data_IF_193900193297
#
_entry.id   IF_193900193297
#
_cell.length_a   1.000
_cell.length_b   1.000
_cell.length_c   1.000
_cell.angle_alpha   90.00
_cell.angle_beta   90.00
_cell.angle_gamma   90.00
#
_symmetry.space_group_name_H-M   'P 1'
#
loop_
_entity.id
_entity.type
_entity.pdbx_description
1 polymer ?
#
# COMPACT_ATOMS: atom_id res chain seq x y z
N UNK A 1 10.37 -32.89 0.61
CA UNK A 1 10.16 -31.33 0.84
C UNK A 1 8.88 -31.45 0.43
N UNK A 2 8.19 -32.10 0.88
CA UNK A 2 6.33 -32.20 0.15
C UNK A 2 5.07 -31.58 1.05
N UNK A 3 5.33 -31.60 2.76
CA UNK A 3 4.06 -31.40 3.05
C UNK A 3 4.06 -29.86 3.41
N UNK A 4 5.03 -29.10 3.24
CA UNK A 4 4.80 -27.69 3.12
C UNK A 4 4.08 -26.51 2.00
N UNK A 5 4.35 -27.37 1.09
CA UNK A 5 4.07 -26.69 -0.02
C UNK A 5 2.46 -27.45 -0.33
N UNK A 6 2.16 -28.53 -0.12
CA UNK A 6 0.83 -28.77 -0.02
C UNK A 6 0.15 -28.40 0.82
N UNK A 7 0.44 -28.12 1.80
CA UNK A 7 -0.78 -27.46 2.99
C UNK A 7 -0.59 -26.11 3.14
N UNK A 8 0.37 -25.31 2.15
CA UNK A 8 0.19 -23.95 1.62
C UNK A 8 -0.68 -24.04 0.63
N UNK A 9 -0.96 -24.92 -0.52
CA UNK A 9 -1.91 -24.87 -1.56
C UNK A 9 -3.47 -25.03 -0.80
N UNK A 10 -3.57 -26.07 0.19
CA UNK A 10 -5.08 -26.26 0.66
C UNK A 10 -5.60 -25.27 1.74
N UNK A 11 -4.54 -24.19 2.10
CA UNK A 11 -4.87 -23.48 2.93
C UNK A 11 -5.38 -21.75 2.02
N UNK A 12 -4.45 -21.33 1.24
CA UNK A 12 -4.64 -20.07 0.86
C UNK A 12 -6.20 -20.08 0.54
N UNK A 13 -7.23 -20.87 0.26
CA UNK A 13 -8.82 -20.16 -0.04
C UNK A 13 -9.34 -19.68 0.79
N UNK A 14 -9.02 -20.14 2.29
CA UNK A 14 -9.37 -19.90 4.07
C UNK A 14 -8.55 -18.05 4.18
N UNK A 15 -7.44 -18.14 3.51
CA UNK A 15 -6.32 -16.72 4.28
C UNK A 15 -6.84 -15.74 3.19
N UNK A 16 -7.49 -16.25 1.90
CA UNK A 16 -8.15 -15.44 1.07
C UNK A 16 -9.37 -14.71 1.42
N UNK A 17 -10.49 -15.59 1.76
CA UNK A 17 -11.34 -15.33 2.69
C UNK A 17 -11.35 -14.20 4.06
N UNK A 18 -10.61 -14.78 4.50
CA UNK A 18 -10.17 -13.76 6.16
C UNK A 18 -9.76 -12.65 5.68
N UNK A 19 -8.32 -12.61 5.21
CA UNK A 19 -7.67 -11.23 4.36
C UNK A 19 -9.30 -10.61 4.23
N UNK A 20 -9.68 -11.09 3.13
CA UNK A 20 -11.10 -9.95 2.59
C UNK A 20 -11.76 -9.35 3.38
N UNK A 21 -12.58 -10.18 4.35
CA UNK A 21 -13.60 -9.46 5.39
C UNK A 21 -12.44 -8.73 6.59
N UNK A 22 -11.33 -8.60 6.90
CA UNK A 22 -10.69 -7.86 7.79
C UNK A 22 -10.56 -6.72 6.87
N UNK A 23 -10.21 -6.84 5.62
CA UNK A 23 -9.52 -5.81 4.83
C UNK A 23 -11.56 -5.05 4.25
N UNK A 24 -12.16 -5.39 4.29
CA UNK A 24 -13.54 -4.41 3.85
C UNK A 24 -14.06 -3.92 4.83
N UNK A 25 -14.11 -4.26 6.15
CA UNK A 25 -14.31 -3.63 7.12
C UNK A 25 -13.15 -2.50 7.84
N UNK A 26 -11.83 -2.54 7.25
CA UNK A 26 -10.80 -1.52 7.50
C UNK A 26 -11.44 -0.25 6.93
N UNK A 27 -11.95 -0.49 5.00
CA UNK A 27 -11.99 0.11 4.34
C UNK A 27 -13.14 0.73 4.61
N UNK A 28 -13.70 1.39 5.68
CA UNK A 28 -15.28 1.66 5.37
C UNK A 28 -15.23 2.95 4.55
N UNK A 29 -14.34 3.78 4.62
CA UNK A 29 -14.38 5.19 4.23
C UNK A 29 -13.51 5.19 2.69
N UNK A 30 -12.52 4.39 2.27
CA UNK A 30 -12.49 4.05 0.58
C UNK A 30 -14.00 4.26 0.36
N UNK A 31 -14.77 3.56 0.62
CA UNK A 31 -16.22 3.51 -0.31
C UNK A 31 -16.72 4.57 -0.84
N UNK A 32 -16.33 5.53 0.24
CA UNK A 32 -17.26 6.84 -0.23
C UNK A 32 -16.91 7.57 -0.94
N UNK A 33 -15.38 7.34 -0.98
CA UNK A 33 -14.48 8.74 -2.70
C UNK A 33 -14.93 8.12 -3.55
N UNK A 34 -14.61 6.62 -3.72
CA UNK A 34 -14.91 5.85 -5.04
C UNK A 34 -16.34 5.91 -5.84
N UNK A 35 -17.34 5.49 -4.76
CA UNK A 35 -18.46 5.32 -5.05
C UNK A 35 -18.87 7.07 -5.28
N UNK A 36 -18.64 7.76 -4.78
CA UNK A 36 -19.63 9.15 -4.81
C UNK A 36 -18.55 9.85 -6.39
N UNK A 37 -17.55 9.49 -6.10
CA UNK A 37 -16.89 9.99 -7.71
C UNK A 37 -17.46 9.36 -8.84
N UNK A 38 -17.83 7.95 -9.21
CA UNK A 38 -18.52 7.03 -9.83
C UNK A 38 -19.94 7.04 -9.70
N UNK A 39 -20.65 7.70 -8.91
CA UNK A 39 -22.01 8.33 -9.22
C UNK A 39 -22.04 9.47 -9.74
N UNK A 40 -21.06 10.40 -10.10
CA UNK A 40 -20.95 11.52 -11.10
C UNK A 40 -20.52 11.55 -12.53
N UNK A 41 -19.40 10.35 -12.73
CA UNK A 41 -18.99 9.60 -13.72
C UNK A 41 -19.54 8.85 -14.72
N UNK A 42 -20.01 9.51 -15.96
CA UNK A 42 -20.99 8.72 -16.92
C UNK A 42 -20.76 7.21 -17.46
N UNK A 43 -19.21 6.96 -17.76
CA UNK A 43 -19.01 6.17 -18.10
C UNK A 43 -18.91 4.43 -17.36
N UNK A 44 -18.59 5.08 -15.83
CA UNK A 44 -18.36 4.55 -14.57
C UNK A 44 -17.94 3.17 -14.57
N UNK A 45 -16.65 3.22 -15.11
CA UNK A 45 -15.03 2.42 -15.06
C UNK A 45 -14.25 2.63 -13.89
N UNK A 46 -14.68 1.28 -13.30
CA UNK A 46 -13.23 1.34 -12.42
C UNK A 46 -12.24 0.41 -12.31
N UNK A 47 -10.81 0.62 -12.13
CA UNK A 47 -9.55 -0.51 -12.11
C UNK A 47 -9.35 -0.37 -10.61
N UNK A 48 -8.51 -1.57 -10.20
CA UNK A 48 -8.75 -1.94 -8.63
C UNK A 48 -7.52 -2.58 -9.01
N UNK A 49 -5.91 -2.06 -8.61
CA UNK A 49 -4.77 -2.82 -8.67
C UNK A 49 -4.54 -2.97 -7.26
N UNK A 50 -4.35 -4.49 -7.29
CA UNK A 50 -3.88 -5.30 -6.36
C UNK A 50 -5.07 -6.22 -5.57
N UNK A 51 -5.95 -6.83 -6.55
CA UNK A 51 -7.69 -6.43 -6.26
C UNK A 51 -8.05 -7.48 -5.33
N UNK A 52 -6.85 -8.11 -4.75
CA UNK A 52 -6.70 -9.16 -3.57
C UNK A 52 -8.05 -10.16 -4.03
N UNK A 53 -7.86 -11.36 -3.31
CA UNK A 53 -8.80 -12.19 -2.92
C UNK A 53 -10.16 -12.24 -3.10
N UNK A 54 -10.95 -11.37 -2.84
CA UNK A 54 -12.36 -11.30 -2.54
C UNK A 54 -12.87 -9.59 -3.09
N UNK A 55 -12.26 -9.27 -4.20
CA UNK A 55 -12.16 -7.93 -4.79
C UNK A 55 -11.38 -6.52 -2.99
N UNK A 56 -10.83 -7.34 -2.20
CA UNK A 56 -10.60 -7.47 -1.52
C UNK A 56 -11.33 -5.79 -0.48
N UNK A 57 -11.19 -4.42 -0.71
CA UNK A 57 -11.39 -3.47 -0.61
C UNK A 57 -12.85 -3.12 -0.35
N UNK A 58 -13.79 -4.07 -1.36
CA UNK A 58 -15.25 -4.07 -1.52
C UNK A 58 -16.55 -4.92 -1.16
N UNK A 59 -15.57 -6.25 -0.57
CA UNK A 59 -16.04 -7.77 -0.24
C UNK A 59 -17.67 -7.30 -0.16
N UNK A 60 -18.06 -6.92 1.29
CA UNK A 60 -19.39 -6.74 1.82
C UNK A 60 -19.95 -6.04 1.16
N UNK A 61 -19.74 -5.08 0.66
CA UNK A 61 -20.11 -3.43 -0.36
C UNK A 61 -20.42 -4.06 -1.66
N UNK A 62 -20.42 -5.29 -2.12
CA UNK A 62 -20.66 -5.29 -3.96
C UNK A 62 -21.78 -5.06 -4.28
N UNK A 63 -22.78 -5.29 -3.31
CA UNK A 63 -24.39 -4.83 -3.71
C UNK A 63 -24.34 -3.24 -3.71
N UNK A 64 -23.49 -2.32 -3.06
CA UNK A 64 -23.37 -1.13 -2.87
C UNK A 64 -22.88 -0.46 -4.57
N UNK A 65 -21.86 -1.22 -5.00
CA UNK A 65 -21.26 -0.86 -6.26
C UNK A 65 -22.18 -1.49 -7.28
N UNK A 66 -22.88 -2.64 -7.22
CA UNK A 66 -24.41 -3.29 -8.27
C UNK A 66 -25.34 -1.78 -8.39
N UNK A 67 -25.70 -1.01 -7.36
CA UNK A 67 -26.40 -0.01 -7.32
C UNK A 67 -25.94 1.33 -7.81
N UNK A 68 -24.75 1.27 -8.35
CA UNK A 68 -24.06 2.45 -9.59
C UNK A 68 -24.82 2.25 -10.36
N UNK A 69 -25.78 1.19 -10.87
CA UNK A 69 -26.27 1.29 -12.46
C UNK A 69 -25.66 0.28 -13.37
N UNK A 70 -26.74 0.14 -14.68
CA UNK A 70 -25.89 -0.73 -15.44
C UNK A 70 -24.50 -0.72 -16.49
N UNK A 71 -24.28 0.67 -16.31
CA UNK A 71 -23.43 0.35 -16.67
C UNK A 71 -22.14 0.25 -16.45
N UNK A 72 -21.62 0.30 -15.06
CA UNK A 72 -20.67 -0.03 -14.26
C UNK A 72 -19.51 -1.36 -14.55
N UNK A 73 -18.55 -0.76 -14.72
CA UNK A 73 -17.04 -1.81 -15.20
C UNK A 73 -16.09 -1.48 -14.20
N UNK A 74 -15.79 -3.30 -13.78
CA UNK A 74 -14.63 -3.53 -12.98
C UNK A 74 -13.81 -3.97 -14.02
N UNK A 75 -11.63 -3.90 -13.75
CA UNK A 75 -11.27 -4.19 -14.09
C UNK A 75 -10.57 -4.71 -12.90
N UNK A 76 -10.37 -5.55 -12.41
CA UNK A 76 -9.10 -6.34 -11.33
C UNK A 76 -8.12 -7.00 -11.76
N UNK A 77 -6.56 -6.24 -11.07
CA UNK A 77 -5.22 -6.98 -11.28
C UNK A 77 -4.76 -7.04 -10.08
N UNK A 78 -4.35 -8.57 -10.46
CA UNK A 78 -3.09 -8.87 -9.49
C UNK A 78 -2.04 -9.49 -9.92
N UNK A 79 -1.05 -9.93 -9.31
CA UNK A 79 0.08 -10.98 -10.19
C UNK A 79 -0.44 -12.49 -9.75
N UNK A 80 -1.21 -12.22 -9.15
CA UNK A 80 -1.28 -13.89 -8.28
C UNK A 80 -2.66 -14.25 -8.80
N UNK A 81 -2.70 -15.68 -9.77
CA UNK A 81 -3.30 -15.93 -10.37
C UNK A 81 -4.53 -16.89 -9.45
N UNK A 82 -4.01 -17.46 -8.45
CA UNK A 82 -5.05 -17.96 -7.62
C UNK A 82 -5.87 -17.14 -6.35
N UNK A 83 -5.02 -15.76 -6.14
CA UNK A 83 -5.87 -14.49 -5.77
C UNK A 83 -6.62 -14.51 -6.22
N UNK A 84 -6.81 -14.48 -7.84
CA UNK A 84 -8.20 -13.65 -8.90
C UNK A 84 -8.95 -14.25 -8.97
N UNK A 85 -8.75 -16.18 -8.93
CA UNK A 85 -9.83 -17.31 -8.73
C UNK A 85 -10.40 -17.26 -7.76
N UNK A 86 -9.95 -16.93 -6.99
CA UNK A 86 -10.48 -16.68 -5.82
C UNK A 86 -11.22 -15.57 -5.59
N UNK A 87 -11.23 -14.27 -5.83
CA UNK A 87 -11.66 -13.22 -6.11
C UNK A 87 -13.00 -13.14 -7.41
N UNK A 88 -12.50 -13.83 -8.09
CA UNK A 88 -14.14 -14.87 -8.65
C UNK A 88 -15.05 -15.84 -8.10
N UNK A 89 -14.64 -16.19 -7.46
CA UNK A 89 -15.55 -17.13 -6.57
C UNK A 89 -16.52 -16.70 -5.80
N UNK A 90 -16.00 -15.36 -4.86
CA UNK A 90 -16.58 -14.95 -3.97
C UNK A 90 -17.55 -13.61 -4.28
N UNK A 91 -17.24 -13.17 -5.28
CA UNK A 91 -17.70 -12.21 -6.27
C UNK A 91 -19.52 -12.47 -6.57
N UNK A 92 -19.12 -14.57 -7.33
CA UNK A 92 -20.28 -14.71 -7.68
C UNK A 92 -21.05 -15.27 -6.34
N UNK A 93 -20.68 -15.93 -5.34
CA UNK A 93 -21.50 -15.84 -4.16
C UNK A 93 -22.03 -14.94 -4.13
N UNK A 94 -21.56 -13.75 -3.54
CA UNK A 94 -21.48 -12.50 -2.98
C UNK A 94 -22.54 -11.62 -3.67
N UNK A 95 -22.37 -11.60 -5.03
CA UNK A 95 -23.24 -10.58 -6.11
C UNK A 95 -23.91 -11.49 -7.24
N UNK A 96 -25.32 -11.66 -7.33
CA UNK A 96 -26.58 -12.44 -8.11
C UNK A 96 -26.29 -10.70 -9.39
N UNK A 97 -25.68 -10.21 -9.38
CA UNK A 97 -26.09 -8.53 -10.32
C UNK A 97 -24.88 -8.25 -10.97
N UNK A 98 -23.43 -9.09 -10.60
CA UNK A 98 -22.48 -9.30 -11.49
C UNK A 98 -22.42 -9.89 -12.16
N UNK A 99 -21.86 -10.08 -13.55
CA UNK A 99 -21.45 -11.60 -14.41
C UNK A 99 -19.68 -11.28 -14.53
N UNK A 100 -19.12 -12.23 -13.97
CA UNK A 100 -17.61 -12.27 -14.35
C UNK A 100 -17.61 -12.70 -15.90
N UNK A 101 -17.08 -11.79 -16.89
CA UNK A 101 -17.56 -11.81 -18.08
C UNK A 101 -15.85 -12.74 -18.94
N UNK A 102 -14.81 -12.24 -17.82
CA UNK A 102 -13.44 -13.14 -18.36
C UNK A 102 -12.24 -13.07 -16.79
N UNK A 103 -11.84 -13.99 -16.86
CA UNK A 103 -10.64 -13.98 -15.89
C UNK A 103 -9.21 -14.64 -17.39
N UNK A 104 -8.57 -13.41 -17.06
CA UNK A 104 -7.61 -13.29 -17.79
C UNK A 104 -6.21 -13.70 -17.22
N UNK A 105 -5.06 -14.70 -17.93
CA UNK A 105 -4.68 -15.72 -16.93
C UNK A 105 -3.08 -16.22 -17.93
N UNK A 106 -1.92 -15.99 -17.45
CA UNK A 106 -0.73 -16.36 -18.25
C UNK A 106 -0.61 -18.11 -18.37
N UNK A 107 -0.89 -18.50 -17.38
CA UNK A 107 -1.50 -19.88 -16.93
C UNK A 107 -2.42 -20.79 -17.55
N UNK A 108 -2.71 -22.05 -17.74
CA UNK A 108 -3.75 -22.74 -18.58
C UNK A 108 -4.68 -22.55 -17.17
N UNK A 109 -5.91 -22.69 -18.05
CA UNK A 109 -7.12 -22.80 -17.33
C UNK A 109 -6.76 -24.09 -16.51
N UNK A 110 -6.24 -25.36 -17.06
CA UNK A 110 -6.08 -26.98 -16.56
C UNK A 110 -5.11 -26.31 -15.08
N UNK A 111 -4.08 -25.73 -15.50
CA UNK A 111 -3.59 -24.95 -13.95
C UNK A 111 -3.48 -24.75 -13.05
N UNK A 112 -4.83 -23.33 -13.56
CA UNK A 112 -5.87 -22.82 -12.29
C UNK A 112 -6.57 -23.79 -11.94
N UNK A 113 -7.41 -24.55 -12.60
CA UNK A 113 -7.97 -25.80 -12.04
C UNK A 113 -7.41 -26.62 -10.73
N UNK A 114 -6.08 -27.37 -11.30
CA UNK A 114 -4.86 -28.13 -10.69
C UNK A 114 -4.97 -27.22 -9.09
N UNK A 115 -4.21 -25.71 -9.19
CA UNK A 115 -4.13 -25.31 -8.29
C UNK A 115 -5.43 -24.91 -7.55
N UNK A 116 -6.31 -24.88 -7.63
CA UNK A 116 -8.01 -24.60 -6.87
C UNK A 116 -8.55 -25.54 -6.40
N UNK A 117 -8.24 -27.11 -7.08
CA UNK A 117 -8.48 -28.58 -6.80
C UNK A 117 -8.54 -29.01 -5.21
N UNK A 118 -7.91 -28.19 -5.18
CA UNK A 118 -7.47 -28.81 -3.09
C UNK A 118 -8.80 -27.75 -2.60
N UNK A 119 -9.54 -26.70 -3.25
CA UNK A 119 -11.18 -25.72 -2.83
C UNK A 119 -12.31 -26.71 -2.97
N UNK A 120 -12.72 -27.53 -1.42
CA UNK A 120 -13.35 -28.41 -1.75
C UNK A 120 -14.47 -27.96 -2.68
N UNK A 121 -14.78 -26.53 -2.19
CA UNK A 121 -16.10 -25.94 -2.57
C UNK A 121 -16.18 -25.63 -4.53
N UNK A 122 -15.09 -25.85 -5.30
CA UNK A 122 -14.83 -25.51 -6.54
C UNK A 122 -15.81 -26.21 -7.48
N UNK A 123 -15.92 -27.36 -7.07
CA UNK A 123 -17.25 -28.19 -7.37
C UNK A 123 -18.71 -28.01 -7.57
N UNK A 124 -18.59 -27.69 -5.84
CA UNK A 124 -20.12 -27.17 -5.66
C UNK A 124 -20.68 -25.81 -6.11
N UNK A 125 -19.30 -25.02 -6.38
CA UNK A 125 -19.63 -23.55 -6.55
C UNK A 125 -19.92 -23.20 -7.88
N UNK A 126 -19.89 -24.16 -9.34
CA UNK A 126 -19.58 -23.83 -10.36
C UNK A 126 -18.31 -23.11 -11.07
N UNK A 127 -17.46 -22.76 -10.06
CA UNK A 127 -15.84 -22.08 -10.77
C UNK A 127 -15.18 -23.05 -12.21
N UNK A 128 -15.45 -23.94 -12.61
CA UNK A 128 -15.49 -24.36 -14.36
C UNK A 128 -16.74 -23.97 -15.02
N UNK A 129 -17.63 -23.21 -14.88
CA UNK A 129 -18.48 -22.21 -15.38
C UNK A 129 -18.02 -20.84 -15.55
N UNK A 130 -17.37 -20.34 -14.85
CA UNK A 130 -16.37 -19.10 -14.60
C UNK A 130 -15.53 -19.24 -15.03
N UNK A 131 -14.59 -19.87 -15.11
CA UNK A 131 -13.05 -20.76 -15.63
C UNK A 131 -13.55 -20.78 -17.06
N UNK A 132 -14.62 -21.21 -17.53
CA UNK A 132 -14.93 -21.53 -19.03
C UNK A 132 -15.00 -20.49 -19.84
N UNK A 133 -15.16 -18.81 -19.34
CA UNK A 133 -14.74 -17.77 -19.87
C UNK A 133 -13.11 -17.26 -20.23
N UNK A 134 -12.68 -18.20 -19.65
CA UNK A 134 -11.30 -17.17 -19.18
C UNK A 134 -10.42 -17.06 -20.96
N UNK A 135 -9.92 -16.57 -20.98
CA UNK A 135 -9.27 -16.38 -22.54
C UNK A 135 -7.46 -16.83 -22.14
N UNK A 136 -7.04 -17.51 -22.85
CA UNK A 136 -5.14 -17.27 -23.23
C UNK A 136 -5.24 -16.03 -23.79
N UNK A 137 -5.21 -14.85 -23.37
CA UNK A 137 -4.42 -13.72 -24.47
C UNK A 137 -4.23 -12.58 -23.30
N UNK A 138 -3.29 -12.51 -22.92
CA UNK A 138 -2.85 -11.17 -21.80
C UNK A 138 -2.29 -10.33 -22.70
N UNK A 139 -1.50 -10.84 -23.77
CA UNK A 139 -0.74 -9.89 -24.78
C UNK A 139 -1.51 -8.73 -25.33
N UNK A 140 -2.75 -8.68 -25.20
CA UNK A 140 -3.59 -7.12 -25.84
C UNK A 140 -4.10 -6.39 -24.63
N UNK A 141 -3.76 -5.27 -24.74
CA UNK A 141 -4.41 -3.97 -23.55
C UNK A 141 -5.79 -3.90 -24.02
N UNK A 142 -6.87 -4.00 -22.26
CA UNK A 142 -8.51 -3.49 -22.68
C UNK A 142 -8.42 -2.55 -22.61
N UNK A 143 -9.49 -2.18 -23.74
CA UNK A 143 -9.84 -1.35 -23.70
C UNK A 143 -11.39 -1.35 -23.13
N UNK A 144 -11.72 0.30 -22.69
CA UNK A 144 -13.30 -0.15 -21.62
C UNK A 144 -14.12 -0.15 -22.21
N UNK A 145 -14.27 0.23 -23.82
CA UNK A 145 -15.28 0.11 -24.22
C UNK A 145 -15.40 -1.27 -24.90
N UNK A 146 -14.47 -2.15 -24.71
CA UNK A 146 -14.50 -3.58 -25.60
C UNK A 146 -15.38 -4.30 -24.41
N UNK A 147 -15.49 -4.01 -22.83
CA UNK A 147 -16.10 -4.37 -21.89
C UNK A 147 -17.47 -4.71 -21.97
N UNK A 148 -18.38 -5.36 -21.63
CA UNK A 148 -19.83 -5.58 -21.23
C UNK A 148 -20.34 -4.08 -20.17
N UNK A 149 -21.42 -3.86 -20.03
CA UNK A 149 -21.96 -3.36 -19.12
C UNK A 149 -22.19 -3.90 -17.76
N UNK A 150 -22.25 -3.92 -16.69
CA UNK A 150 -22.16 -4.46 -15.27
C UNK A 150 -21.21 -5.55 -15.73
N UNK A 151 -19.96 -5.58 -15.82
CA UNK A 151 -19.20 -6.97 -16.10
C UNK A 151 -18.26 -6.46 -14.82
N UNK A 152 -17.53 -7.52 -14.45
CA UNK A 152 -15.96 -7.64 -13.51
C UNK A 152 -14.95 -8.66 -14.48
N UNK A 153 -13.67 -7.85 -15.08
CA UNK A 153 -12.85 -8.69 -15.95
C UNK A 153 -11.53 -8.73 -14.83
N UNK A 154 -11.53 -9.64 -14.12
CA UNK A 154 -9.84 -10.03 -14.04
C UNK A 154 -8.70 -10.78 -14.99
N UNK A 155 -7.70 -9.76 -14.24
CA UNK A 155 -6.15 -10.03 -14.92
C UNK A 155 -5.38 -10.21 -14.68
N UNK A 156 -4.19 -11.04 -14.61
CA UNK A 156 -3.34 -11.68 -14.32
C UNK A 156 -2.02 -10.13 -14.82
N UNK A 157 -1.96 -9.72 -13.74
CA UNK A 157 -1.03 -8.32 -14.14
C UNK A 157 0.41 -8.14 -13.16
N UNK A 158 1.55 -8.28 -13.46
CA UNK A 158 2.25 -7.83 -12.58
C UNK A 158 2.47 -6.06 -13.06
N UNK A 159 1.88 -5.69 -12.37
CA UNK A 159 2.56 -3.44 -12.27
C UNK A 159 3.58 -3.43 -12.50
N UNK A 160 4.52 -3.88 -11.52
CA UNK A 160 6.11 -3.29 -11.84
C UNK A 160 6.61 -3.70 -13.25
N UNK A 161 5.55 -4.45 -13.93
CA UNK A 161 6.67 -4.85 -15.36
C UNK A 161 5.53 -3.83 -16.18
N UNK A 162 4.66 -3.32 -15.90
CA UNK A 162 3.71 -2.30 -16.82
C UNK A 162 2.09 -2.56 -16.60
N UNK A 163 1.09 -1.92 -16.87
CA UNK A 163 -0.07 -2.64 -17.14
C UNK A 163 -0.81 -2.79 -18.49
N UNK A 164 -1.46 -3.56 -18.06
CA UNK A 164 -2.25 -4.32 -19.53
C UNK A 164 -3.75 -3.57 -19.55
N UNK A 165 -3.93 -2.43 -18.92
CA UNK A 165 -5.13 -1.95 -19.42
C UNK A 165 -4.91 -0.78 -20.82
N UNK A 166 -5.59 -0.24 -21.13
CA UNK A 166 -5.13 0.67 -22.68
C UNK A 166 -5.46 2.15 -21.87
N UNK A 167 -4.19 3.01 -22.39
CA UNK A 167 -4.36 4.67 -21.54
C UNK A 167 -5.95 4.94 -22.52
N UNK A 168 -6.35 5.55 -20.88
CA UNK A 168 -7.77 6.72 -21.17
C UNK A 168 -8.85 5.50 -20.82
N UNK A 169 -8.68 4.14 -20.00
CA UNK A 169 -9.83 3.37 -20.23
C UNK A 169 -10.57 3.57 -19.08
N UNK A 170 -10.02 3.90 -17.87
CA UNK A 170 -10.40 4.10 -16.27
C UNK A 170 -10.87 5.67 -15.97
N UNK A 171 -12.39 5.48 -15.49
CA UNK A 171 -12.99 7.00 -15.20
C UNK A 171 -12.14 6.86 -13.84
N UNK A 172 -11.91 5.29 -12.58
CA UNK A 172 -11.09 5.68 -11.46
C UNK A 172 -10.26 4.38 -11.45
N UNK A 173 -9.15 4.65 -11.13
CA UNK A 173 -8.55 3.79 -10.46
C UNK A 173 -8.17 3.66 -8.73
N UNK A 174 -8.34 2.43 -7.88
CA UNK A 174 -7.95 2.17 -6.60
C UNK A 174 -7.11 1.44 -6.64
N UNK A 175 -5.93 1.87 -5.77
CA UNK A 175 -4.37 1.23 -5.91
C UNK A 175 -4.27 1.39 -4.35
N UNK A 176 -5.62 0.97 -2.95
CA UNK A 176 -5.05 0.91 -1.62
C UNK A 176 -4.74 -0.45 -1.08
N UNK A 177 -3.48 0.07 -0.51
CA UNK A 177 -2.92 -1.33 0.42
C UNK A 177 -1.95 -2.10 -0.83
N UNK A 178 -1.31 -1.45 -1.63
CA UNK A 178 -0.59 -2.24 -3.12
C UNK A 178 0.36 -1.31 -3.37
N UNK A 179 0.48 0.03 -3.01
CA UNK A 179 1.73 0.39 -4.15
C UNK A 179 2.90 0.39 -3.11
N UNK A 180 2.55 0.57 -1.74
CA UNK A 180 3.97 -0.24 -0.54
C UNK A 180 4.47 -1.73 -0.76
N UNK A 181 3.68 -2.64 -1.89
CA UNK A 181 4.15 -3.56 -1.78
C UNK A 181 5.07 -3.70 -3.37
N UNK A 182 5.18 -2.74 -4.28
CA UNK A 182 5.27 -2.81 -5.28
C UNK A 182 7.20 -2.52 -5.54
N UNK A 183 7.46 -1.79 -4.88
CA UNK A 183 9.40 -1.50 -5.23
C UNK A 183 9.91 -0.80 -3.54
N UNK A 184 11.29 -0.98 -3.00
CA UNK A 184 11.66 -0.52 -2.44
C UNK A 184 12.38 0.76 -3.09
N UNK A 185 11.74 1.72 -3.86
CA UNK A 185 12.25 2.69 -4.64
C UNK A 185 11.65 3.51 -5.31
N UNK A 186 11.30 4.82 -4.84
CA UNK A 186 11.02 5.90 -5.78
C UNK A 186 10.54 5.48 -7.57
N UNK A 187 11.60 5.04 -8.34
CA UNK A 187 11.47 4.91 -9.42
C UNK A 187 10.75 4.29 -10.08
N UNK A 188 10.63 2.96 -9.56
CA UNK A 188 9.93 1.57 -9.49
C UNK A 188 8.25 2.04 -9.21
N UNK A 189 7.86 2.67 -8.12
CA UNK A 189 6.61 3.26 -7.81
C UNK A 189 6.63 4.58 -8.51
N UNK A 190 7.12 5.12 -9.30
CA UNK A 190 6.79 6.69 -10.13
C UNK A 190 6.16 5.76 -11.20
N UNK A 191 7.41 4.91 -11.99
CA UNK A 191 6.75 4.00 -13.20
C UNK A 191 4.83 3.44 -13.01
N UNK A 192 5.07 2.81 -11.81
CA UNK A 192 3.78 2.53 -11.39
C UNK A 192 2.68 3.69 -11.57
N UNK A 193 2.75 4.51 -11.00
CA UNK A 193 2.11 5.69 -10.88
C UNK A 193 1.79 6.35 -11.86
N UNK A 194 2.64 6.16 -13.02
CA UNK A 194 2.86 6.96 -14.33
C UNK A 194 1.95 6.15 -15.34
N UNK A 195 1.93 4.52 -14.85
CA UNK A 195 0.87 3.65 -15.66
C UNK A 195 -0.61 3.77 -15.10
N UNK A 196 0.02 4.23 -14.22
CA UNK A 196 -1.93 4.67 -13.61
C UNK A 196 -2.66 6.02 -14.23
N UNK A 197 -1.55 6.89 -13.63
CA UNK A 197 -1.87 8.02 -14.95
C UNK A 197 -2.26 7.70 -16.27
N UNK A 198 -1.34 6.96 -16.80
CA UNK A 198 -1.75 6.69 -18.04
C UNK A 198 -3.31 5.91 -18.63
N UNK A 199 -3.41 5.35 -17.53
CA UNK A 199 -4.92 4.57 -17.79
C UNK A 199 -6.53 4.90 -17.53
N UNK A 200 -5.78 6.33 -16.63
CA UNK A 200 -6.80 7.18 -16.06
C UNK A 200 -7.34 8.18 -17.64
N UNK A 201 -8.61 8.62 -17.81
CA UNK A 201 -9.26 9.08 -18.46
C UNK A 201 -9.18 11.06 -18.42
N UNK A 202 -8.88 11.79 -19.00
CA UNK A 202 -9.07 13.08 -18.56
C UNK A 202 -9.89 13.49 -17.57
N UNK A 203 -9.35 13.97 -16.18
CA UNK A 203 -10.70 14.17 -15.28
C UNK A 203 -10.81 12.65 -13.98
N UNK A 204 -10.31 12.15 -14.21
CA UNK A 204 -10.02 10.69 -13.95
C UNK A 204 -9.94 10.41 -12.63
N UNK A 205 -10.22 9.62 -11.69
CA UNK A 205 -9.54 9.83 -10.31
C UNK A 205 -9.14 8.68 -10.03
N UNK A 206 -7.82 8.91 -9.02
CA UNK A 206 -6.83 8.26 -8.12
C UNK A 206 -7.19 7.98 -7.05
N UNK A 207 -7.55 6.92 -6.68
CA UNK A 207 -7.77 6.71 -5.34
C UNK A 207 -6.21 6.14 -4.92
N UNK A 208 -5.15 6.39 -4.50
CA UNK A 208 -4.32 5.75 -4.01
C UNK A 208 -4.00 5.21 -2.52
N UNK A 209 -4.64 5.68 -1.83
CA UNK A 209 -5.19 4.91 -0.58
C UNK A 209 -4.22 5.01 0.69
N UNK A 210 -4.04 5.47 1.69
CA UNK A 210 -2.85 4.76 2.74
C UNK A 210 -3.05 4.30 3.60
N UNK A 211 -1.51 4.16 4.18
CA UNK A 211 -1.51 3.37 5.68
C UNK A 211 -1.87 3.90 6.90
N UNK A 212 -2.10 3.34 8.25
CA UNK A 212 -2.47 3.84 9.44
C UNK A 212 -1.34 4.88 9.88
N UNK A 213 -0.43 5.22 9.27
CA UNK A 213 0.51 6.09 10.39
C UNK A 213 0.65 7.43 10.01
N UNK A 214 0.65 8.24 10.71
CA UNK A 214 0.89 10.23 10.11
C UNK A 214 1.83 10.21 8.98
N UNK A 215 1.78 10.35 8.10
CA UNK A 215 2.63 10.22 7.03
C UNK A 215 3.14 11.72 7.04
N UNK A 216 3.44 12.81 7.92
CA UNK A 216 3.81 13.64 8.10
C UNK A 216 4.52 13.60 9.32
N UNK A 217 4.91 12.13 9.76
CA UNK A 217 5.10 12.61 11.02
C UNK A 217 7.32 12.58 10.95
N UNK A 218 7.41 11.22 9.87
CA UNK A 218 8.90 11.23 9.41
C UNK A 218 9.73 12.74 9.07
N UNK A 219 8.71 13.80 8.98
CA UNK A 219 9.39 15.12 8.04
C UNK A 219 9.15 15.79 9.80
N UNK A 220 8.44 15.83 10.47
CA UNK A 220 8.67 16.55 12.20
C UNK A 220 9.75 15.72 12.85
N UNK A 221 9.55 14.55 13.03
CA UNK A 221 10.94 13.60 13.18
C UNK A 221 12.68 13.54 12.77
N UNK A 222 12.52 14.22 11.41
CA UNK A 222 13.95 14.52 10.89
C UNK A 222 14.34 15.75 11.24
N UNK A 223 13.15 16.89 11.39
CA UNK A 223 13.17 18.52 12.10
C UNK A 223 13.80 18.23 13.50
N UNK A 224 13.66 17.52 14.23
CA UNK A 224 13.51 17.46 16.03
C UNK A 224 15.00 16.73 15.87
N UNK A 225 15.34 15.63 15.25
CA UNK A 225 16.65 15.03 15.01
C UNK A 225 18.03 16.49 14.80
N UNK A 226 17.45 16.99 13.75
CA UNK A 226 18.26 18.33 13.58
C UNK A 226 18.41 19.15 14.26
N UNK A 227 17.21 18.89 15.31
CA UNK A 227 17.69 20.75 15.89
C UNK A 227 18.55 19.70 17.14
N UNK A 228 18.02 18.47 17.53
CA UNK A 228 19.32 18.04 18.46
C UNK A 228 20.77 17.78 18.14
N UNK A 229 20.86 17.63 16.90
CA UNK A 229 22.18 17.92 16.40
C UNK A 229 22.96 19.34 16.55
N UNK A 230 22.09 20.38 16.03
CA UNK A 230 22.48 21.64 15.90
C UNK A 230 22.92 21.78 17.10
N UNK A 231 21.95 21.99 18.01
CA UNK A 231 21.78 22.22 19.45
C UNK A 231 23.20 21.45 20.27
N UNK A 232 23.27 20.60 20.23
CA UNK A 232 24.80 19.49 20.75
C UNK A 232 25.71 20.26 20.20
N UNK A 233 25.82 20.08 18.64
CA UNK A 233 27.14 20.53 18.10
C UNK A 233 27.26 22.33 18.44
N UNK A 234 26.48 23.22 18.22
CA UNK A 234 26.41 24.58 18.74
C UNK A 234 26.74 25.40 17.27
N UNK A 235 26.08 24.83 15.89
CA UNK A 235 26.63 24.42 14.57
C UNK A 235 26.03 24.69 14.07
N UNK A 236 25.54 25.23 12.42
CA UNK A 236 25.05 25.11 11.09
C UNK A 236 24.84 23.91 10.96
N UNK A 237 23.65 22.86 10.33
CA UNK A 237 23.45 21.42 10.52
C UNK A 237 22.77 21.73 8.77
N UNK A 238 23.83 21.08 8.00
CA UNK A 238 22.39 20.41 6.61
C UNK A 238 22.17 19.38 6.61
N UNK A 239 20.94 19.04 6.79
CA UNK A 239 20.27 17.47 6.76
C UNK A 239 20.34 17.54 5.10
N UNK A 240 20.44 16.22 4.51
CA UNK A 240 20.81 15.19 3.06
C UNK A 240 20.17 14.01 3.13
N UNK A 241 18.45 14.76 2.51
CA UNK A 241 17.73 13.79 2.30
C UNK A 241 17.62 12.97 1.38
N UNK A 242 18.16 11.34 1.28
CA UNK A 242 18.59 10.65 0.06
C UNK A 242 17.53 9.58 0.51
N UNK A 243 16.76 9.33 0.90
CA UNK A 243 15.27 8.75 0.87
C UNK A 243 14.45 8.60 -0.49
N UNK A 244 15.31 10.00 -1.49
CA UNK A 244 14.84 10.18 -3.02
C UNK A 244 16.14 10.00 -3.61
N UNK A 245 16.31 9.19 -4.52
CA UNK A 245 17.24 8.57 -5.09
C UNK A 245 18.05 9.48 -5.95
N UNK A 246 16.65 10.35 -6.37
CA UNK A 246 16.84 10.84 -7.85
C UNK A 246 17.55 12.72 -7.59
N UNK A 247 16.83 13.03 -6.48
CA UNK A 247 16.76 14.25 -5.67
C UNK A 247 17.16 14.42 -4.19
N UNK A 248 18.37 14.81 -4.39
CA UNK A 248 18.77 15.45 -3.15
C UNK A 248 18.15 16.59 -2.49
N UNK A 249 17.40 16.34 -1.55
CA UNK A 249 17.01 17.53 -0.51
C UNK A 249 18.01 17.51 0.65
N UNK A 250 17.95 19.19 0.01
CA UNK A 250 18.40 19.61 1.43
C UNK A 250 18.00 21.02 2.22
N UNK A 251 18.03 20.76 4.05
CA UNK A 251 18.00 21.08 4.66
C UNK A 251 18.74 22.06 5.67
N UNK A 252 18.44 23.56 5.98
CA UNK A 252 19.62 24.36 6.57
C UNK A 252 18.87 24.63 8.00
N UNK A 253 19.89 24.13 8.56
CA UNK A 253 19.33 24.23 10.25
C UNK A 253 19.93 24.99 10.68
N UNK A 254 20.05 26.63 11.10
CA UNK A 254 20.51 27.38 11.98
C UNK A 254 21.11 26.84 13.38
N UNK A 255 22.25 27.12 13.19
CA UNK A 255 22.59 27.06 14.58
C UNK A 255 21.81 27.68 16.27
N UNK A 256 21.85 26.56 17.16
CA UNK A 256 21.08 26.63 18.03
C UNK A 256 19.55 26.75 17.75
N UNK A 257 18.94 26.83 16.52
CA UNK A 257 17.70 26.90 16.51
C UNK A 257 16.91 25.84 17.09
N UNK A 258 15.59 26.11 18.25
CA UNK A 258 14.87 25.68 18.66
C UNK A 258 13.24 25.67 17.44
N UNK A 259 13.48 25.80 16.51
CA UNK A 259 12.29 26.03 15.57
C UNK A 259 12.56 27.07 14.30
N UNK A 260 12.43 25.69 12.93
CA UNK A 260 13.08 27.05 11.62
C UNK A 260 11.73 25.64 11.15
N UNK A 261 11.41 26.70 9.60
CA UNK A 261 10.31 26.10 8.59
C UNK A 261 11.01 24.88 7.92
N UNK A 262 10.88 23.55 7.41
CA UNK A 262 11.49 23.00 6.47
C UNK A 262 11.40 23.57 5.23
N UNK A 263 12.33 24.33 4.92
CA UNK A 263 12.62 24.72 3.30
C UNK A 263 13.68 24.08 2.64
N UNK A 264 13.37 22.84 1.49
CA UNK A 264 14.00 22.04 1.08
C UNK A 264 14.82 22.78 -0.48
N UNK A 265 15.96 22.76 -0.27
CA UNK A 265 16.34 24.01 -1.37
C UNK A 265 16.77 22.76 -2.17
N UNK A 266 17.32 22.72 -3.94
CA UNK A 266 18.01 22.07 -4.69
C UNK A 266 19.87 22.43 -4.81
N UNK A 267 20.17 23.28 -4.01
CA UNK A 267 21.49 23.24 -3.93
C UNK A 267 21.89 22.97 -2.29
N UNK A 268 23.18 22.42 -2.15
CA UNK A 268 23.71 21.92 -0.79
C UNK A 268 23.89 23.17 -0.12
N UNK A 269 23.59 23.30 1.07
CA UNK A 269 23.53 25.03 2.32
C UNK A 269 24.98 24.60 2.50
N UNK A 270 25.80 25.85 3.05
CA UNK A 270 26.76 26.22 3.19
C UNK A 270 26.71 25.71 5.40
N UNK A 271 27.04 24.30 5.44
CA UNK A 271 27.21 23.47 6.93
C UNK A 271 28.53 23.17 7.37
N UNK A 272 28.67 23.37 8.33
CA UNK A 272 30.21 22.72 9.09
C UNK A 272 29.67 21.26 8.93
N UNK A 273 28.73 20.95 9.35
CA UNK A 273 28.09 19.25 9.92
C UNK A 273 27.11 19.00 8.63
N UNK A 274 26.78 17.84 8.26
CA UNK A 274 25.61 17.21 7.64
C UNK A 274 25.22 15.56 8.15
N UNK A 275 23.90 15.86 8.73
CA UNK A 275 23.00 14.74 8.71
C UNK A 275 22.70 14.13 7.27
N UNK A 276 23.09 12.47 7.05
CA UNK A 276 22.48 12.15 6.08
C UNK A 276 21.58 11.13 6.18
N UNK A 277 20.20 11.30 5.84
CA UNK A 277 18.86 10.31 5.48
C UNK A 277 19.65 9.39 4.90
N UNK A 278 19.60 8.14 4.72
CA UNK A 278 19.73 7.31 3.84
C UNK A 278 18.63 6.40 3.26
N UNK A 279 18.21 5.46 2.21
CA UNK A 279 17.48 5.30 1.65
C UNK A 279 16.54 3.92 2.29
N UNK A 280 17.21 3.69 3.07
CA UNK A 280 16.58 2.59 4.30
C UNK A 280 16.08 3.17 5.52
N UNK A 281 15.91 4.54 6.09
CA UNK A 281 15.47 5.16 6.92
C UNK A 281 16.12 5.71 8.14
N UNK A 282 17.93 5.30 8.00
CA UNK A 282 18.79 5.05 8.76
C UNK A 282 19.37 6.83 8.59
N UNK A 283 19.42 7.70 10.14
CA UNK A 283 19.92 9.03 10.18
C UNK A 283 21.69 8.98 10.53
N UNK A 284 21.99 8.97 9.51
CA UNK A 284 23.94 9.15 9.71
C UNK A 284 24.50 10.47 10.06
N UNK A 285 24.58 10.24 11.66
CA UNK A 285 24.74 11.81 12.25
C UNK A 285 26.26 12.27 11.95
N UNK A 286 26.57 13.37 12.22
CA UNK A 286 27.79 14.15 12.43
C UNK A 286 28.59 13.86 13.99
N UNK A 287 28.30 12.79 14.37
CA UNK A 287 28.81 12.96 16.12
C UNK A 287 29.65 12.55 16.14
N UNK A 288 30.61 12.58 16.87
CA UNK A 288 31.92 11.75 17.47
C UNK A 288 31.37 10.59 18.84
N UNK A 289 32.15 9.89 19.25
CA UNK A 289 32.36 8.59 20.06
C UNK A 289 31.72 9.74 21.55
N UNK A 290 32.30 11.07 21.85
CA UNK A 290 31.91 11.42 23.04
C UNK A 290 30.92 11.52 23.28
N UNK A 291 29.76 12.28 22.48
CA UNK A 291 28.86 12.47 22.29
C UNK A 291 27.33 11.75 21.87
N UNK A 292 28.08 10.00 21.79
CA UNK A 292 26.94 9.23 22.13
C UNK A 292 26.13 8.82 23.22
N UNK A 293 26.92 9.31 24.42
CA UNK A 293 26.24 9.24 25.90
C UNK A 293 25.36 10.33 25.72
N UNK A 294 25.68 11.76 25.23
CA UNK A 294 24.46 12.59 25.05
C UNK A 294 22.81 12.31 24.76
N UNK A 295 23.19 11.83 23.26
CA UNK A 295 22.09 11.23 22.51
C UNK A 295 20.95 10.17 22.81
N UNK A 296 21.81 8.91 23.79
CA UNK A 296 21.00 8.03 24.53
C UNK A 296 20.74 8.70 25.47
N UNK A 297 21.26 9.78 26.30
CA UNK A 297 20.05 10.33 27.52
C UNK A 297 18.87 10.78 26.34
N UNK A 298 19.25 11.34 25.10
CA UNK A 298 18.09 11.97 24.99
C UNK A 298 17.21 11.00 24.21
N UNK A 299 17.23 9.62 24.59
CA UNK A 299 16.11 8.48 24.03
C UNK A 299 16.75 7.98 22.86
N UNK A 300 17.76 8.17 21.89
CA UNK A 300 18.05 7.58 20.96
C UNK A 300 18.80 6.58 20.62
N UNK A 301 18.26 5.58 20.04
CA UNK A 301 18.98 4.18 20.11
C UNK A 301 20.46 4.27 19.09
N UNK A 302 21.39 4.91 19.27
CA UNK A 302 22.85 5.12 18.49
C UNK A 302 23.34 3.77 18.24
N UNK A 303 23.22 3.31 16.98
CA UNK A 303 23.67 2.74 16.41
C UNK A 303 24.98 2.79 15.53
N UNK A 304 26.03 1.94 15.37
CA UNK A 304 27.48 1.99 15.51
C UNK A 304 27.73 1.34 14.38
N UNK A 305 27.78 2.03 13.00
CA UNK A 305 27.99 1.19 11.77
C UNK A 305 29.48 0.69 11.28
N UNK A 306 30.21 -0.24 11.00
CA UNK A 306 31.45 -0.23 11.39
C UNK A 306 31.89 -0.32 9.56
N UNK A 307 31.96 1.00 8.81
CA UNK A 307 31.80 1.04 7.27
C UNK A 307 33.64 1.48 7.58
N UNK A 308 34.18 1.65 6.04
CA UNK A 308 35.38 2.16 6.11
C UNK A 308 36.14 3.26 7.46
N UNK A 309 34.98 4.04 7.70
CA UNK A 309 34.83 4.84 9.27
C UNK A 309 33.83 4.69 10.01
N UNK A 310 34.29 4.69 11.22
CA UNK A 310 33.17 4.49 12.33
C UNK A 310 32.17 5.18 12.25
N UNK A 311 30.92 5.06 11.43
CA UNK A 311 29.73 6.34 11.62
C UNK A 311 28.71 6.06 12.36
N UNK A 312 28.15 6.72 13.08
CA UNK A 312 26.50 6.77 13.77
C UNK A 312 25.76 7.10 13.35
N UNK A 313 24.80 6.33 13.72
CA UNK A 313 23.13 6.02 13.12
C UNK A 313 22.53 5.81 14.06
N UNK A 314 21.35 6.24 14.04
CA UNK A 314 19.89 6.24 14.30
C UNK A 314 19.06 5.83 13.51
N UNK A 315 18.05 5.13 14.21
CA UNK A 315 16.79 4.95 12.86
C UNK A 315 15.89 5.89 12.84
N UNK A 316 15.37 6.62 11.77
CA UNK A 316 14.69 7.59 11.98
C UNK A 316 13.04 7.69 12.41
N UNK A 317 13.00 6.17 12.49
CA UNK A 317 11.64 5.82 13.85
C UNK A 317 12.12 5.45 14.50
N UNK A 318 12.03 5.18 16.36
CA UNK A 318 12.87 4.72 17.27
C UNK A 318 12.29 4.39 18.29
N UNK A 319 11.89 2.94 18.34
CA UNK A 319 11.01 2.64 19.85
C UNK A 319 11.29 2.94 20.97
N UNK A 320 12.44 3.46 20.83
CA UNK A 320 13.15 3.84 22.48
C UNK A 320 12.25 5.76 22.25
N UNK A 321 11.50 6.15 21.42
CA UNK A 321 11.45 7.81 21.63
C UNK A 321 9.83 7.52 21.30
N UNK A 322 9.06 7.85 22.93
CA UNK A 322 7.84 8.40 23.36
C UNK A 322 7.09 8.56 22.31
N UNK A 323 7.17 10.00 21.33
CA UNK A 323 6.45 9.93 20.57
C UNK A 323 6.53 9.27 19.24
N UNK A 324 7.79 8.37 18.76
CA UNK A 324 7.87 7.53 18.07
C UNK A 324 6.60 6.32 18.33
N UNK A 325 6.47 6.11 19.39
CA UNK A 325 5.77 5.18 19.93
C UNK A 325 4.49 5.31 19.71
N UNK A 326 4.03 6.55 20.01
CA UNK A 326 2.53 7.25 19.65
C UNK A 326 2.12 7.65 18.65
N UNK A 327 3.23 8.13 18.07
CA UNK A 327 2.62 8.54 16.37
C UNK A 327 2.52 7.45 15.34
N UNK A 328 3.72 6.44 15.47
CA UNK A 328 3.29 5.78 14.37
C UNK A 328 4.07 4.29 14.65
N UNK A 329 4.32 3.97 15.96
CA UNK A 329 4.18 2.29 16.64
C UNK A 329 2.96 1.88 16.57
N UNK A 330 2.58 2.05 17.91
CA UNK A 330 1.31 2.41 18.35
C UNK A 330 0.28 1.79 17.33
N UNK A 331 -0.09 3.01 16.61
CA UNK A 331 -1.30 3.23 15.27
C UNK A 331 -0.65 1.51 14.46
N UNK A 332 0.66 1.14 13.88
CA UNK A 332 1.06 0.59 13.32
C UNK A 332 0.59 -0.82 13.82
N UNK A 333 0.57 -1.27 15.20
CA UNK A 333 0.63 -2.16 15.84
C UNK A 333 -0.77 -2.25 15.94
N UNK A 334 -1.42 -1.53 16.73
CA UNK A 334 -3.10 -1.53 16.74
C UNK A 334 -4.03 -1.99 15.11
N UNK A 335 -3.14 -1.42 14.14
CA UNK A 335 -3.74 -1.54 12.82
C UNK A 335 -3.76 -3.53 12.99
N UNK A 336 -2.27 -3.80 12.81
CA UNK A 336 -2.05 -5.44 12.59
C UNK A 336 -2.73 -5.95 13.90
N UNK A 337 -2.60 -5.68 15.02
CA UNK A 337 -3.31 -6.53 16.17
C UNK A 337 -4.88 -6.43 16.17
N UNK A 338 -5.41 -5.33 15.62
CA UNK A 338 -6.92 -5.17 15.34
C UNK A 338 -7.33 -6.11 14.25
N UNK A 339 -6.56 -7.30 13.64
CA UNK A 339 -6.47 -8.29 12.32
C UNK A 339 -6.63 -9.55 13.05
N UNK A 340 -5.81 -9.64 14.35
CA UNK A 340 -5.71 -11.01 15.40
C UNK A 340 -6.72 -11.31 15.92
N UNK A 341 -7.65 -10.65 16.31
CA UNK A 341 -8.96 -11.64 16.93
C UNK A 341 -9.50 -12.13 15.81
N UNK A 342 -9.84 -11.19 14.69
CA UNK A 342 -10.68 -12.20 13.37
C UNK A 342 -9.72 -13.27 13.15
N UNK A 343 -8.84 -13.53 13.08
CA UNK A 343 -8.15 -14.80 12.30
C UNK A 343 -8.39 -15.30 13.68
N UNK A 344 -7.95 -15.14 15.02
CA UNK A 344 -8.40 -16.34 16.68
C UNK A 344 -9.58 -16.75 16.04
N UNK A 345 -10.68 -15.83 15.70
CA UNK A 345 -12.15 -16.44 16.17
C UNK A 345 -12.08 -17.52 15.44
N UNK A 346 -11.19 -17.59 14.43
CA UNK A 346 -11.18 -18.92 13.31
C UNK A 346 -10.89 -20.30 14.19
N UNK A 347 -10.34 -20.30 15.32
CA UNK A 347 -10.09 -21.59 16.10
C UNK A 347 -11.16 -22.13 16.15
N UNK A 348 -11.08 -23.27 16.17
CA UNK A 348 -12.36 -24.74 15.50
C UNK A 348 -12.88 -24.45 14.72
N UNK A 349 -12.72 -23.83 13.62
CA UNK A 349 -13.66 -24.10 12.29
C UNK A 349 -12.88 -24.64 11.37
N UNK A 350 -13.44 -24.97 10.32
CA UNK A 350 -12.20 -25.98 9.21
C UNK A 350 -11.06 -25.43 9.08
N UNK A 351 -11.10 -24.28 9.06
CA UNK A 351 -9.80 -23.78 8.81
C UNK A 351 -8.27 -23.77 9.84
N UNK A 352 -8.99 -23.87 10.88
CA UNK A 352 -7.97 -24.59 12.05
C UNK A 352 -7.39 -25.72 11.86
N UNK A 353 -8.33 -26.92 11.09
CA UNK A 353 -7.80 -27.77 10.81
C UNK A 353 -6.31 -28.34 10.27
N UNK A 354 -6.12 -27.26 9.17
CA UNK A 354 -5.01 -27.05 8.85
C UNK A 354 -3.76 -26.18 8.56
N UNK A 355 -3.69 -25.95 10.15
CA UNK A 355 -2.72 -25.18 10.90
C UNK A 355 -2.50 -23.97 9.97
N UNK A 356 -3.65 -23.42 9.68
CA UNK A 356 -3.76 -22.01 8.45
C UNK A 356 -3.64 -20.74 9.32
N UNK A 357 -4.63 -21.11 11.21
CA UNK A 357 -4.50 -19.57 11.86
C UNK A 357 -2.96 -19.21 12.09
N UNK A 358 -1.93 -20.25 12.45
CA UNK A 358 -0.75 -19.80 12.90
C UNK A 358 0.20 -19.42 11.67
N UNK A 359 -0.29 -20.14 10.58
CA UNK A 359 0.86 -19.27 9.50
C UNK A 359 0.07 -17.91 9.24
N UNK A 360 -0.94 -17.36 9.54
CA UNK A 360 -2.12 -16.43 9.08
C UNK A 360 -1.08 -15.42 9.99
N UNK A 361 -0.85 -15.84 11.40
CA UNK A 361 -0.67 -14.78 12.18
C UNK A 361 0.73 -14.64 12.26
N UNK A 362 1.67 -15.49 11.83
CA UNK A 362 2.83 -15.18 10.93
C UNK A 362 3.00 -14.20 9.78
N UNK A 363 2.12 -14.53 8.88
CA UNK A 363 1.82 -13.21 7.64
C UNK A 363 1.38 -12.24 8.12
N UNK A 364 0.66 -11.87 8.88
CA UNK A 364 0.84 -10.00 10.16
C UNK A 364 1.67 -9.83 10.30
N UNK A 365 2.61 -11.06 11.45
CA UNK A 365 3.23 -10.13 12.15
C UNK A 365 4.57 -9.93 11.23
N UNK A 366 5.42 -10.76 9.73
CA UNK A 366 5.91 -10.07 9.07
C UNK A 366 5.44 -8.57 8.27
N UNK A 367 4.32 -8.68 7.82
CA UNK A 367 3.89 -7.61 7.41
C UNK A 367 3.97 -6.19 8.23
N UNK A 368 3.82 -6.54 9.70
CA UNK A 368 3.39 -5.69 10.87
C UNK A 368 5.23 -5.26 10.50
N UNK A 369 6.23 -6.42 10.98
CA UNK A 369 7.92 -6.35 11.06
C UNK A 369 8.22 -4.86 9.99
N UNK A 370 7.61 -5.65 8.59
CA UNK A 370 7.89 -5.20 7.48
C UNK A 370 7.52 -3.30 7.82
N UNK A 371 6.32 -3.31 7.63
CA UNK A 371 5.74 -1.88 7.87
C UNK A 371 6.58 -0.86 8.88
N UNK A 372 7.18 -1.22 9.94
CA UNK A 372 8.01 -0.92 11.44
C UNK A 372 9.22 -0.54 10.95
N UNK A 373 9.65 -1.36 9.96
CA UNK A 373 11.12 -1.25 9.46
C UNK A 373 11.68 -0.13 8.35
N UNK A 374 10.68 0.17 7.90
CA UNK A 374 10.18 1.38 6.65
C UNK A 374 10.57 1.15 5.53
N UNK A 375 9.93 0.25 4.91
CA UNK A 375 10.43 -0.19 3.74
C UNK A 375 9.14 0.68 2.90
N UNK A 376 9.39 1.71 2.85
CA UNK A 376 8.84 2.57 1.57
C UNK A 376 7.68 2.91 1.74
N UNK A 377 6.44 2.93 1.83
CA UNK A 377 4.95 3.71 1.67
C UNK A 377 5.23 3.98 3.06
N UNK A 378 5.25 3.54 4.04
CA UNK A 378 5.47 3.79 5.72
C UNK A 378 6.34 5.23 6.07
N UNK A 379 7.29 5.27 5.72
CA UNK A 379 8.16 6.05 5.50
C UNK A 379 8.35 7.27 4.51
N UNK A 380 7.67 7.13 3.49
CA UNK A 380 7.18 7.89 2.37
C UNK A 380 6.34 8.97 2.88
N UNK A 381 6.98 10.29 3.14
CA UNK A 381 6.13 11.53 3.85
C UNK A 381 4.98 11.81 2.69
N UNK A 382 3.55 12.33 3.34
CA UNK A 382 2.38 13.29 2.35
C UNK A 382 3.28 13.74 1.05
N UNK A 383 4.24 14.49 1.31
CA UNK A 383 5.23 15.15 0.36
C UNK A 383 5.78 14.23 -0.58
N UNK A 384 6.47 13.19 -0.09
CA UNK A 384 6.85 12.76 -1.01
C UNK A 384 5.40 11.93 -2.20
N UNK A 385 4.59 11.60 -1.42
CA UNK A 385 4.05 10.72 -2.68
C UNK A 385 2.89 12.33 -3.31
N UNK A 386 2.65 13.12 -2.45
CA UNK A 386 1.84 14.04 -3.38
C UNK A 386 3.73 14.76 -4.52
N UNK A 387 4.47 15.13 -4.35
CA UNK A 387 5.24 15.08 -5.25
C UNK A 387 5.63 13.76 -6.50
N UNK A 388 5.49 12.90 -6.01
CA UNK A 388 5.07 11.62 -6.97
C UNK A 388 4.36 11.88 -7.77
N UNK A 389 3.04 11.88 -7.01
CA UNK A 389 1.73 12.32 -7.71
C UNK A 389 1.83 13.49 -9.18
N UNK A 390 2.50 14.48 -8.46
CA UNK A 390 2.53 16.09 -9.20
C UNK A 390 3.87 15.83 -10.62
N UNK A 391 4.79 14.79 -10.54
CA UNK A 391 6.01 14.49 -11.28
C UNK A 391 5.35 13.54 -11.98
N UNK A 392 4.25 12.54 -11.46
CA UNK A 392 3.59 12.05 -12.62
C UNK A 392 2.38 11.94 -13.37
N UNK A 393 1.40 13.93 -13.05
CA UNK A 393 0.79 14.95 -13.64
C UNK A 393 -0.65 15.33 -13.01
N UNK A 394 -0.61 14.20 -12.40
CA UNK A 394 -1.54 14.48 -11.77
C UNK A 394 -1.96 16.10 -10.73
N UNK A 395 -3.23 16.31 -10.46
CA UNK A 395 -3.36 17.25 -9.92
C UNK A 395 -4.76 17.50 -9.18
N UNK A 396 -4.94 18.36 -8.21
CA UNK A 396 -5.91 18.37 -6.96
C UNK A 396 -6.10 17.46 -6.45
N UNK A 397 -4.71 17.02 -5.63
CA UNK A 397 -4.80 15.95 -4.60
C UNK A 397 -4.75 16.67 -2.99
N UNK A 398 -5.36 15.55 -2.68
CA UNK A 398 -6.44 15.87 -1.51
C UNK A 398 -5.70 15.00 -0.64
N UNK A 399 -5.33 14.76 0.64
CA UNK A 399 -4.93 13.86 1.76
C UNK A 399 -6.51 13.73 2.83
N UNK A 400 -6.80 12.91 3.06
CA UNK A 400 -7.76 12.92 4.30
C UNK A 400 -6.93 12.37 5.88
N UNK A 401 -7.28 12.84 6.60
CA UNK A 401 -6.38 12.55 7.63
C UNK A 401 -7.17 11.28 8.31
N UNK A 402 -6.48 10.05 8.84
CA UNK A 402 -7.00 8.87 9.69
C UNK A 402 -7.87 9.69 11.54
N UNK A 403 -8.92 8.98 11.35
CA UNK A 403 -9.30 9.00 12.41
C UNK A 403 -8.39 8.41 14.12
N UNK A 404 -7.94 9.66 14.73
CA UNK A 404 -7.18 10.05 15.72
C UNK A 404 -7.44 8.70 16.32
N UNK A 405 -8.53 7.52 16.45
CA UNK A 405 -8.63 6.44 17.29
C UNK A 405 -8.96 5.24 17.13
N UNK A 406 -8.19 4.75 16.31
CA UNK A 406 -8.13 3.43 15.49
C UNK A 406 -8.66 2.28 16.32
N UNK A 407 -9.13 2.51 17.38
CA UNK A 407 -9.56 1.19 18.90
C UNK A 407 -11.13 1.28 18.44
N UNK A 408 -11.23 2.39 17.81
CA UNK A 408 -12.99 2.59 17.76
C UNK A 408 -13.35 1.55 16.30
N UNK A 409 -14.31 0.64 16.53
CA UNK A 409 -14.99 0.51 14.92
C UNK A 409 -15.55 1.79 14.40
N UNK A 410 -14.88 1.90 12.92
CA UNK A 410 -14.93 2.98 12.21
C UNK A 410 -14.14 3.96 12.44
N UNK A 411 -12.73 3.90 12.87
CA UNK A 411 -11.72 4.70 12.61
C UNK A 411 -11.71 4.53 10.94
N UNK A 412 -11.75 5.86 10.60
CA UNK A 412 -10.93 6.12 9.17
C UNK A 412 -9.55 5.92 9.11
N UNK A 413 -9.18 5.24 7.88
CA UNK A 413 -7.87 5.08 7.12
C UNK A 413 -8.28 6.75 6.65
N UNK A 414 -6.63 7.58 6.73
CA UNK A 414 -6.67 8.06 5.67
C UNK A 414 -6.20 8.16 4.22
N UNK A 415 -6.75 8.77 3.02
CA UNK A 415 -6.45 8.66 1.89
C UNK A 415 -5.78 9.46 1.29
N UNK A 416 -4.88 9.55 -0.03
CA UNK A 416 -5.00 10.33 -0.99
C UNK A 416 -5.81 10.04 -2.60
N UNK A 417 -6.13 11.16 -2.60
CA UNK A 417 -6.76 11.41 -4.12
C UNK A 417 -6.34 12.20 -4.66
N UNK A 418 -5.97 12.13 -6.26
CA UNK A 418 -5.27 12.68 -7.01
C UNK A 418 -6.22 12.22 -8.05
N UNK A 419 -6.18 13.61 -9.18
CA UNK A 419 -7.12 13.66 -10.61
C UNK A 419 -5.77 13.17 -11.47
N UNK A 420 -6.56 13.52 -12.83
CA UNK A 420 -5.77 13.44 -14.14
C UNK A 420 -6.50 14.96 -14.68
N UNK A 421 -5.89 15.76 -15.01
CA UNK A 421 -6.23 16.81 -15.45
C UNK A 421 -7.01 16.63 -16.65
N UNK A 422 -7.90 17.60 -17.06
CA UNK A 422 -8.89 17.73 -18.28
C UNK A 422 -8.90 17.87 -19.58
N UNK A 423 -7.40 18.49 -19.81
CA UNK A 423 -6.96 18.84 -21.08
C UNK A 423 -6.05 17.66 -22.19
#
# INVERSE_FOLDING_TARGET
MSNKQDIAAKTLPYRALIKAEIFSNLHKDLFKHVISYLRQSDSKVLCIVGVGSNLAPYGDKMNILANLGPNLKIIGLDYNPEVLGMAALYTYKRSKDFFITSIQLSSSKEELLNRLKHIKQSEELGIENIIHKSKKNIKKNITASELPNSSITLIENDIRTGFCVADESADCVDATLTLHHTAPYKDALFDVVKGIWSMLKPGGMLYYGTGFADMRYSEAKIKKIAEDVSKLLNTNIAVIDKRDADITYYLNVPKGCTQFDIEYCKEKPKAEHEIVIDNEGLVILPIEKKHVTKFKNMGYNVVIMKLKEDKRAIPLIDSGIEDDEKNFIKPVKQFYDGTRPFIEALEGTDVDKYGIIDQLLRDVDDEMKLALSGRVEYYSSRRFIERLLLEAGFENIKASRPNKDISKPGAEIGGIVAFKPNY
#
